data_IF_084080828875
#
_entry.id   IF_084080828875
#
_cell.length_a   1.000
_cell.length_b   1.000
_cell.length_c   1.000
_cell.angle_alpha   90.00
_cell.angle_beta   90.00
_cell.angle_gamma   90.00
#
_symmetry.space_group_name_H-M   'P 1'
#
loop_
_entity.id
_entity.type
_entity.pdbx_description
1 polymer ?
#
# COMPACT_ATOMS: atom_id res chain seq x y z
N UNK A 1 -4.43 -11.22 -6.61
CA UNK A 1 -2.67 -11.84 -6.60
C UNK A 1 -1.93 -10.11 -5.72
N UNK A 2 -1.63 -10.02 -5.31
CA UNK A 2 0.06 -9.33 -4.80
C UNK A 2 0.44 -9.86 -3.13
N UNK A 3 0.69 -11.49 -3.94
CA UNK A 3 2.28 -11.91 -3.12
C UNK A 3 3.15 -10.69 -3.40
N UNK A 4 3.54 -10.24 -1.97
CA UNK A 4 4.62 -9.29 -1.86
C UNK A 4 5.99 -10.00 -2.68
N UNK A 5 6.10 -9.89 -3.60
CA UNK A 5 7.17 -11.13 -4.34
C UNK A 5 8.24 -10.73 -4.27
N UNK A 6 8.70 -8.92 -4.23
CA UNK A 6 10.01 -8.67 -3.53
C UNK A 6 9.88 -6.88 -2.93
N UNK A 7 9.37 -6.93 -1.85
CA UNK A 7 8.93 -5.79 -0.99
C UNK A 7 9.40 -4.56 -1.44
N UNK A 8 8.38 -4.16 -2.81
CA UNK A 8 8.22 -3.04 -3.56
C UNK A 8 8.21 -2.18 -2.55
N UNK A 9 7.72 -2.08 -1.78
CA UNK A 9 7.06 -0.98 -1.06
C UNK A 9 7.76 -0.35 0.08
N UNK A 10 8.71 -1.54 0.62
CA UNK A 10 9.39 -1.30 1.66
C UNK A 10 9.09 -1.68 3.30
N UNK A 11 7.74 -2.22 3.34
CA UNK A 11 7.95 -3.00 4.53
C UNK A 11 7.59 -4.37 4.94
N UNK A 12 7.96 -4.88 4.38
CA UNK A 12 8.85 -5.91 4.68
C UNK A 12 9.49 -5.80 6.20
N UNK A 13 8.65 -6.80 7.17
CA UNK A 13 9.38 -6.08 8.33
C UNK A 13 10.88 -7.71 8.47
N UNK A 14 11.82 -7.21 9.06
CA UNK A 14 12.82 -8.03 9.14
C UNK A 14 12.76 -9.47 9.65
N UNK A 15 11.10 -9.27 10.68
CA UNK A 15 11.23 -10.57 11.43
C UNK A 15 10.19 -11.01 11.91
N UNK A 16 9.28 -11.92 11.95
CA UNK A 16 7.95 -11.94 12.30
C UNK A 16 7.97 -13.45 14.01
N UNK A 17 7.25 -13.36 14.33
CA UNK A 17 7.08 -13.93 15.83
C UNK A 17 6.20 -14.96 15.80
N UNK A 18 6.04 -15.99 16.34
CA UNK A 18 4.99 -16.83 16.20
C UNK A 18 4.92 -17.36 18.04
N UNK A 19 3.07 -17.37 18.11
CA UNK A 19 3.75 -17.87 19.72
C UNK A 19 2.68 -19.55 19.69
N UNK A 20 3.39 -20.19 20.27
CA UNK A 20 2.82 -21.65 20.48
C UNK A 20 1.74 -21.62 22.12
N UNK A 21 0.16 -22.13 21.61
CA UNK A 21 -0.33 -21.95 22.61
C UNK A 21 -0.34 -23.49 23.13
N UNK A 22 -0.96 -23.91 24.15
CA UNK A 22 -1.19 -25.03 24.70
C UNK A 22 -2.55 -25.14 25.84
N UNK A 23 -3.77 -25.67 25.10
CA UNK A 23 -5.08 -25.09 25.75
C UNK A 23 -5.50 -24.00 25.52
N UNK A 24 -4.76 -22.93 24.59
CA UNK A 24 -5.50 -21.51 24.89
C UNK A 24 -4.29 -20.92 25.76
N UNK A 25 -3.40 -21.41 26.32
CA UNK A 25 -2.01 -20.42 27.10
C UNK A 25 -0.57 -20.38 26.26
N UNK A 26 -0.09 -19.64 26.07
CA UNK A 26 1.28 -19.26 25.97
C UNK A 26 2.38 -20.05 26.11
N UNK A 27 2.87 -21.03 25.62
CA UNK A 27 4.04 -22.27 26.04
C UNK A 27 5.13 -21.62 25.59
N UNK A 28 5.42 -21.00 24.42
CA UNK A 28 6.66 -20.60 23.69
C UNK A 28 6.76 -19.92 22.43
N UNK A 29 7.54 -19.48 21.84
CA UNK A 29 7.72 -18.98 21.00
C UNK A 29 8.71 -18.86 20.03
N UNK A 30 9.10 -18.33 18.20
CA UNK A 30 9.92 -18.79 18.03
C UNK A 30 9.63 -17.27 16.69
N UNK A 31 10.98 -16.95 16.87
CA UNK A 31 10.96 -15.14 15.86
C UNK A 31 11.54 -16.04 14.57
N UNK A 32 11.42 -15.81 13.56
CA UNK A 32 11.79 -15.97 12.22
C UNK A 32 12.65 -14.76 11.53
N UNK A 33 13.73 -14.99 10.97
CA UNK A 33 14.33 -13.74 9.96
C UNK A 33 14.59 -14.50 8.95
N UNK A 34 15.21 -13.39 7.61
CA UNK A 34 15.50 -13.96 6.57
C UNK A 34 14.81 -12.89 5.29
N UNK A 35 15.49 -13.46 4.12
CA UNK A 35 15.41 -12.54 3.36
C UNK A 35 14.23 -13.08 1.91
N UNK A 36 14.20 -14.36 2.51
CA UNK A 36 13.48 -15.73 1.78
C UNK A 36 12.13 -15.39 1.77
N UNK A 37 11.47 -16.05 0.58
CA UNK A 37 9.60 -16.02 0.76
C UNK A 37 9.03 -16.91 1.86
N UNK A 38 10.03 -17.94 1.94
CA UNK A 38 9.26 -18.88 3.17
C UNK A 38 10.15 -19.37 3.81
N UNK A 39 9.91 -19.28 5.27
CA UNK A 39 10.24 -19.45 6.31
C UNK A 39 10.04 -20.50 6.79
N UNK A 40 10.13 -21.34 7.90
CA UNK A 40 10.00 -23.06 8.74
C UNK A 40 10.63 -23.11 10.10
N UNK A 41 9.50 -22.98 10.51
CA UNK A 41 9.84 -23.53 12.20
C UNK A 41 9.56 -24.68 12.03
N UNK A 42 9.47 -25.67 13.65
CA UNK A 42 9.24 -26.45 14.44
C UNK A 42 9.43 -26.00 15.62
N UNK A 43 8.03 -26.79 16.41
CA UNK A 43 8.10 -27.03 17.98
C UNK A 43 8.79 -28.41 18.33
N UNK A 44 9.69 -29.20 18.64
CA UNK A 44 9.52 -30.70 19.11
C UNK A 44 9.27 -30.93 20.51
N UNK A 45 9.23 -31.59 20.95
CA UNK A 45 8.96 -32.50 22.21
C UNK A 45 7.83 -32.28 22.80
N UNK A 46 6.54 -31.69 21.85
CA UNK A 46 5.39 -31.45 23.05
C UNK A 46 4.67 -32.63 23.53
N UNK A 47 4.40 -32.08 24.68
CA UNK A 47 3.48 -33.51 25.71
C UNK A 47 1.90 -33.16 25.07
N UNK A 48 1.79 -34.60 24.91
CA UNK A 48 0.31 -35.58 23.94
C UNK A 48 -0.83 -34.65 25.16
N UNK A 49 -0.15 -34.74 26.52
CA UNK A 49 -1.47 -34.97 27.64
C UNK A 49 -0.81 -34.23 28.96
N UNK A 50 -2.11 -33.58 29.48
CA UNK A 50 -1.66 -32.40 30.37
C UNK A 50 -2.95 -32.92 31.67
N UNK A 51 -2.10 -33.65 32.65
CA UNK A 51 -3.11 -33.72 33.97
C UNK A 51 -4.13 -34.70 33.05
N UNK A 52 -3.81 -35.86 32.60
CA UNK A 52 -4.22 -37.12 32.43
C UNK A 52 -5.55 -36.91 30.98
N UNK A 53 -5.62 -35.19 30.74
CA UNK A 53 -6.74 -34.61 29.31
C UNK A 53 -5.31 -34.26 27.90
N UNK A 54 -5.98 -34.46 26.83
CA UNK A 54 -5.30 -34.15 25.96
C UNK A 54 -4.97 -32.61 25.41
N UNK A 55 -3.81 -32.16 25.32
CA UNK A 55 -3.36 -31.22 24.41
C UNK A 55 -3.76 -30.50 23.44
N UNK A 56 -4.65 -29.62 23.28
CA UNK A 56 -4.74 -28.73 22.20
C UNK A 56 -3.67 -27.59 21.89
N UNK A 57 -3.03 -27.58 20.82
CA UNK A 57 -2.18 -26.94 20.19
C UNK A 57 -2.43 -26.15 19.50
N UNK A 58 -2.32 -25.04 19.54
CA UNK A 58 -2.32 -23.97 18.15
C UNK A 58 -1.39 -22.82 18.19
N UNK A 59 -1.32 -21.82 17.31
CA UNK A 59 -0.30 -21.27 16.73
C UNK A 59 -1.04 -20.08 16.74
N UNK A 60 -0.33 -18.74 16.81
CA UNK A 60 -0.90 -17.45 16.45
C UNK A 60 0.37 -16.83 16.31
N UNK A 61 0.49 -16.05 15.06
CA UNK A 61 1.38 -14.99 14.35
C UNK A 61 1.11 -13.26 15.88
N UNK A 62 1.89 -12.76 16.10
CA UNK A 62 2.07 -11.66 16.42
C UNK A 62 1.64 -10.94 15.68
N UNK A 63 1.09 -9.53 15.71
CA UNK A 63 0.53 -8.36 14.77
C UNK A 63 1.60 -8.04 13.89
N UNK A 64 1.60 -8.11 12.85
CA UNK A 64 2.75 -7.58 11.80
C UNK A 64 1.81 -6.16 11.27
N UNK A 65 2.41 -5.17 11.51
CA UNK A 65 1.89 -3.84 10.95
C UNK A 65 2.00 -4.01 9.50
N UNK A 66 1.21 -3.35 8.74
CA UNK A 66 0.93 -3.15 7.41
C UNK A 66 0.80 -4.57 6.75
N UNK A 67 0.66 -6.00 7.55
CA UNK A 67 0.05 -7.12 7.10
C UNK A 67 -1.23 -7.71 7.40
N UNK A 68 -1.94 -8.34 6.68
CA UNK A 68 -2.97 -9.12 6.79
C UNK A 68 -2.71 -10.55 7.69
N UNK A 69 -2.96 -11.38 8.19
CA UNK A 69 -2.35 -12.78 8.48
C UNK A 69 -3.43 -14.25 8.09
N UNK A 70 -2.93 -15.30 7.44
CA UNK A 70 -3.86 -16.14 7.23
C UNK A 70 -3.58 -17.15 7.58
N UNK A 71 -4.17 -18.27 8.45
CA UNK A 71 -3.85 -19.62 9.01
C UNK A 71 -4.35 -20.84 8.06
N UNK A 72 -3.89 -21.59 7.91
CA UNK A 72 -4.35 -22.70 6.52
C UNK A 72 -3.84 -23.87 7.06
N UNK A 73 -3.95 -24.93 6.50
CA UNK A 73 -3.95 -26.41 6.75
C UNK A 73 -3.00 -26.57 8.47
N UNK A 74 -4.75 -26.30 8.81
CA UNK A 74 -4.41 -27.09 10.36
C UNK A 74 -4.98 -28.24 10.68
N UNK A 75 -3.72 -29.12 9.77
CA UNK A 75 -3.97 -30.56 10.47
C UNK A 75 -3.07 -31.18 10.70
N UNK A 76 -3.36 -31.55 12.23
CA UNK A 76 -2.34 -32.42 12.60
C UNK A 76 -0.97 -32.10 12.57
N UNK A 77 -0.93 -30.91 13.08
CA UNK A 77 0.26 -30.77 13.19
C UNK A 77 1.51 -29.64 12.45
N UNK A 78 0.73 -29.22 11.12
CA UNK A 78 1.63 -28.76 10.25
C UNK A 78 0.69 -27.39 10.36
N UNK A 79 1.30 -26.19 10.25
CA UNK A 79 0.68 -25.04 9.72
C UNK A 79 1.30 -23.77 8.74
N UNK A 80 0.18 -23.58 7.71
CA UNK A 80 1.14 -22.34 6.97
C UNK A 80 0.43 -21.17 7.23
N UNK A 81 0.66 -20.16 7.81
CA UNK A 81 0.58 -19.01 8.09
C UNK A 81 0.89 -17.99 6.35
N UNK A 82 0.04 -17.27 6.23
CA UNK A 82 0.55 -16.30 5.17
C UNK A 82 -0.13 -14.54 5.24
N UNK A 83 0.91 -14.18 5.30
CA UNK A 83 1.31 -12.93 5.42
C UNK A 83 0.76 -12.14 4.29
N UNK A 84 -0.18 -11.31 3.84
CA UNK A 84 -0.50 -10.44 2.67
C UNK A 84 -0.13 -9.30 3.00
N UNK A 85 0.25 -7.94 2.04
CA UNK A 85 0.76 -6.70 1.88
C UNK A 85 -1.04 -6.30 2.47
N UNK A 86 -1.09 -4.73 3.04
CA UNK A 86 -2.43 -4.16 3.10
C UNK A 86 -1.76 -2.66 2.19
N UNK A 87 -2.14 -2.94 0.81
CA UNK A 87 -1.54 -1.82 0.00
C UNK A 87 -2.59 -0.79 0.06
N UNK A 88 -2.45 0.38 0.00
CA UNK A 88 -3.08 1.42 -0.07
C UNK A 88 -3.32 2.41 -0.99
N UNK A 89 -4.41 2.98 -1.69
CA UNK A 89 -4.41 3.97 -2.89
C UNK A 89 -5.08 5.11 -2.70
N UNK A 90 -4.58 6.51 -3.12
CA UNK A 90 -5.48 7.22 -3.29
C UNK A 90 -5.11 8.05 -4.51
N UNK A 91 -5.96 9.26 -4.57
CA UNK A 91 -5.94 9.68 -5.75
C UNK A 91 -5.91 11.05 -6.03
N UNK A 92 -4.95 12.06 -6.85
CA UNK A 92 -5.33 13.34 -6.78
C UNK A 92 -6.38 13.60 -8.17
N UNK A 93 -7.24 14.59 -7.56
CA UNK A 93 -8.48 15.38 -8.74
C UNK A 93 -7.22 17.12 -8.93
N UNK A 94 -7.52 16.92 -10.13
CA UNK A 94 -7.05 18.09 -10.82
C UNK A 94 -8.52 18.98 -11.64
N UNK A 95 -8.24 20.31 -11.07
CA UNK A 95 -9.37 21.37 -11.76
C UNK A 95 -8.49 22.65 -12.24
N UNK A 96 -9.27 22.57 -13.68
CA UNK A 96 -8.44 23.82 -14.20
C UNK A 96 -9.65 24.63 -14.24
N UNK A 97 -9.88 26.00 -13.81
CA UNK A 97 -10.00 27.25 -14.05
C UNK A 97 -9.80 28.44 -14.80
N UNK A 98 -10.67 28.33 -15.45
CA UNK A 98 -9.84 30.04 -17.33
C UNK A 98 -11.02 31.07 -16.51
N UNK A 99 -9.58 31.89 -16.46
CA UNK A 99 -10.61 33.37 -15.61
C UNK A 99 -10.23 34.32 -17.20
N UNK A 100 -10.78 34.35 -18.35
CA UNK A 100 -10.17 34.60 -19.44
C UNK A 100 -11.59 35.83 -20.02
N UNK A 101 -12.30 36.05 -19.02
CA UNK A 101 -13.91 36.39 -19.93
C UNK A 101 -14.61 35.43 -21.09
N UNK A 102 -14.35 33.94 -20.58
CA UNK A 102 -15.14 32.68 -21.25
C UNK A 102 -14.85 33.31 -22.87
N UNK A 103 -13.09 32.84 -23.15
CA UNK A 103 -12.58 33.00 -24.18
C UNK A 103 -12.64 34.08 -25.03
N UNK A 104 -12.53 35.78 -24.30
CA UNK A 104 -13.22 36.54 -25.10
C UNK A 104 -12.19 36.59 -26.62
N UNK A 105 -10.99 36.65 -25.89
CA UNK A 105 -9.83 37.22 -26.88
C UNK A 105 -9.46 36.14 -27.58
N UNK A 106 -9.67 34.98 -27.66
CA UNK A 106 -9.75 33.59 -28.31
C UNK A 106 -8.44 32.42 -28.19
N UNK A 107 -7.26 33.19 -27.24
CA UNK A 107 -6.21 32.54 -26.90
C UNK A 107 -6.49 31.48 -26.02
N UNK A 108 -7.57 30.53 -25.70
CA UNK A 108 -7.54 29.22 -24.79
C UNK A 108 -7.10 28.56 -25.62
N UNK A 109 -5.96 27.24 -25.38
CA UNK A 109 -6.02 26.53 -25.97
C UNK A 109 -6.66 25.39 -26.33
N UNK A 110 -6.77 24.50 -27.07
CA UNK A 110 -7.80 23.40 -26.65
C UNK A 110 -7.29 22.12 -26.00
N UNK A 111 -6.36 21.99 -25.26
CA UNK A 111 -5.84 21.42 -24.53
C UNK A 111 -4.85 22.09 -23.34
N UNK A 112 -4.78 21.60 -22.07
CA UNK A 112 -4.05 21.67 -21.05
C UNK A 112 -3.18 20.61 -20.45
N UNK A 113 -2.17 20.35 -20.49
CA UNK A 113 -1.46 19.48 -19.52
C UNK A 113 -0.60 19.24 -18.23
N UNK A 114 -0.98 18.78 -17.39
CA UNK A 114 -0.69 18.75 -16.11
C UNK A 114 0.36 17.73 -15.57
N UNK A 115 1.26 17.65 -14.75
CA UNK A 115 2.19 16.61 -14.73
C UNK A 115 2.09 16.54 -13.15
N UNK A 116 1.93 14.39 -12.81
CA UNK A 116 1.88 14.75 -11.51
C UNK A 116 3.21 14.36 -10.62
N UNK A 117 3.64 14.54 -9.59
CA UNK A 117 5.08 14.87 -8.77
C UNK A 117 4.70 13.48 -8.34
N UNK A 118 5.15 12.74 -7.73
CA UNK A 118 5.66 11.80 -6.56
C UNK A 118 7.03 12.03 -5.87
N UNK A 119 6.77 12.58 -4.99
CA UNK A 119 7.76 13.09 -3.72
C UNK A 119 9.54 14.01 -4.75
N UNK A 120 8.01 14.87 -5.36
CA UNK A 120 8.76 16.24 -6.68
C UNK A 120 9.85 15.66 -7.58
N UNK A 121 9.33 14.44 -7.98
CA UNK A 121 9.77 13.56 -9.25
C UNK A 121 8.57 13.76 -10.55
N UNK A 122 8.34 13.74 -11.51
CA UNK A 122 7.46 13.43 -12.51
C UNK A 122 7.46 12.45 -12.59
N UNK A 123 5.83 11.67 -12.28
CA UNK A 123 5.85 9.92 -12.58
C UNK A 123 4.75 9.75 -13.75
N UNK A 124 3.62 10.58 -13.98
CA UNK A 124 2.32 10.90 -14.82
C UNK A 124 2.38 12.40 -15.33
N UNK A 125 1.43 11.94 -16.64
CA UNK A 125 0.46 13.13 -16.89
C UNK A 125 -1.07 13.29 -17.05
N UNK A 126 -2.06 13.71 -17.20
CA UNK A 126 -2.78 13.77 -17.69
C UNK A 126 -2.78 14.85 -18.52
N UNK A 127 -3.62 14.70 -19.84
CA UNK A 127 -4.17 16.47 -21.14
C UNK A 127 -5.64 16.90 -20.51
N UNK A 128 -6.30 17.40 -20.48
CA UNK A 128 -7.86 18.42 -20.25
C UNK A 128 -8.08 18.75 -21.43
N UNK A 129 -9.09 18.62 -22.10
CA UNK A 129 -9.52 19.14 -22.83
C UNK A 129 -11.23 19.49 -22.57
N UNK A 130 -11.84 20.82 -22.80
CA UNK A 130 -13.12 21.12 -22.26
C UNK A 130 -14.08 22.53 -23.10
N UNK A 131 -14.99 22.50 -22.93
CA UNK A 131 -16.04 23.26 -23.13
C UNK A 131 -16.16 24.11 -22.12
N UNK A 132 -16.40 25.51 -21.99
CA UNK A 132 -16.62 26.13 -20.95
C UNK A 132 -15.47 26.63 -20.25
N UNK A 133 -15.85 26.51 -18.65
CA UNK A 133 -13.95 28.02 -18.22
C UNK A 133 -13.78 26.61 -17.01
N UNK A 134 -14.40 25.72 -16.80
CA UNK A 134 -13.65 24.37 -15.73
C UNK A 134 -13.55 23.33 -16.33
N UNK A 135 -12.86 22.63 -16.52
CA UNK A 135 -12.08 21.43 -16.77
C UNK A 135 -11.83 20.16 -15.76
N UNK A 136 -11.62 19.19 -15.18
CA UNK A 136 -11.82 18.49 -14.47
C UNK A 136 -10.82 17.15 -15.11
N UNK A 137 -9.82 16.28 -14.32
CA UNK A 137 -9.22 15.25 -14.43
C UNK A 137 -8.81 14.55 -13.07
N UNK A 138 -8.66 13.50 -13.05
CA UNK A 138 -8.00 12.54 -11.87
C UNK A 138 -7.05 11.85 -12.62
N UNK A 139 -5.47 11.73 -11.39
CA UNK A 139 -5.31 10.60 -11.18
C UNK A 139 -5.63 9.78 -10.74
N UNK A 140 -5.61 8.15 -10.46
CA UNK A 140 -6.01 7.19 -9.38
C UNK A 140 -5.49 6.07 -9.03
N UNK A 141 -6.00 5.81 -8.53
CA UNK A 141 -4.71 4.05 -8.09
C UNK A 141 -3.33 4.53 -8.13
N UNK A 142 -3.34 5.51 -6.86
CA UNK A 142 -1.76 6.12 -6.65
C UNK A 142 -1.58 5.51 -4.95
N UNK A 143 -0.12 4.76 -5.28
CA UNK A 143 -0.43 4.25 -3.98
C UNK A 143 0.24 4.94 -2.90
N UNK A 144 -0.19 4.81 -1.89
CA UNK A 144 0.39 5.81 -0.62
C UNK A 144 1.54 6.41 -0.57
N UNK A 145 1.97 4.49 -0.27
CA UNK A 145 3.64 4.60 0.11
C UNK A 145 4.45 4.00 -0.95
N UNK A 146 5.75 4.58 -0.70
CA UNK A 146 7.10 3.83 -1.33
C UNK A 146 8.57 3.66 -0.38
N UNK A 147 9.18 2.87 -0.16
CA UNK A 147 10.09 2.49 0.38
C UNK A 147 10.34 2.80 1.98
N UNK A 148 8.61 2.31 2.58
CA UNK A 148 8.41 2.62 3.92
C UNK A 148 8.06 3.62 4.24
N UNK A 149 7.71 4.69 3.33
CA UNK A 149 7.19 6.31 3.92
C UNK A 149 6.02 6.66 2.77
N UNK A 150 5.55 7.29 3.51
CA UNK A 150 4.43 8.26 2.56
C UNK A 150 4.53 8.51 0.63
N UNK A 151 4.34 8.62 0.15
CA UNK A 151 4.14 9.37 -1.19
C UNK A 151 3.37 10.70 -0.75
N UNK A 152 4.21 12.19 -1.02
CA UNK A 152 4.01 13.37 -1.40
C UNK A 152 3.32 13.68 -2.44
N UNK A 153 2.25 14.00 -3.01
CA UNK A 153 1.53 13.92 -4.70
C UNK A 153 1.66 15.58 -4.45
N UNK A 154 2.11 16.11 -6.04
CA UNK A 154 1.60 17.47 -6.26
C UNK A 154 1.69 17.61 -7.86
N UNK A 155 1.10 18.46 -8.49
CA UNK A 155 1.00 18.60 -9.52
C UNK A 155 1.26 19.96 -9.86
N UNK A 156 1.92 19.67 -11.33
CA UNK A 156 2.58 20.92 -11.90
C UNK A 156 1.63 20.95 -13.11
N UNK A 157 1.26 22.32 -13.99
CA UNK A 157 0.79 22.77 -14.94
C UNK A 157 1.60 23.11 -16.25
N UNK A 158 2.07 22.34 -16.89
CA UNK A 158 2.97 22.67 -18.08
C UNK A 158 2.67 24.39 -18.30
N UNK A 159 3.43 24.88 -18.97
CA UNK A 159 3.24 26.37 -19.44
C UNK A 159 1.86 26.86 -20.72
N UNK A 160 1.35 27.14 -20.34
CA UNK A 160 0.25 28.00 -21.21
C UNK A 160 0.35 29.45 -21.71
N UNK A 161 0.91 29.61 -23.16
CA UNK A 161 0.90 30.76 -24.06
C UNK A 161 0.07 31.52 -23.48
N UNK A 162 0.25 32.85 -23.46
CA UNK A 162 -0.53 33.89 -22.98
C UNK A 162 -1.11 34.18 -21.47
N UNK A 163 -1.11 33.03 -20.82
CA UNK A 163 -1.41 33.09 -19.29
C UNK A 163 -0.64 32.87 -18.68
N UNK A 164 -0.78 33.55 -17.25
CA UNK A 164 -0.27 33.67 -15.89
C UNK A 164 -1.00 32.68 -15.06
N UNK A 165 -0.49 31.11 -14.37
CA UNK A 165 -0.73 30.38 -13.80
C UNK A 165 -0.82 30.46 -12.31
N UNK A 166 -1.81 29.69 -11.79
CA UNK A 166 -1.69 29.84 -10.16
C UNK A 166 -2.26 28.59 -9.82
N UNK A 167 -1.54 27.35 -9.14
CA UNK A 167 -1.72 26.01 -8.51
C UNK A 167 -1.69 26.34 -7.22
N UNK A 168 -2.95 25.28 -6.57
CA UNK A 168 -3.24 25.17 -5.39
C UNK A 168 -2.95 24.31 -5.19
N UNK A 169 -2.46 23.65 -4.02
CA UNK A 169 -2.47 22.12 -3.60
C UNK A 169 -3.30 21.80 -2.33
N UNK A 170 -4.63 21.57 -2.60
CA UNK A 170 -5.36 21.14 -1.29
C UNK A 170 -5.52 20.02 -0.55
#
# INVERSE_FOLDING_TARGET
MDDDSDDHDGFRPDNVTFVLLANGNETANVTLSGTGNVWTASFNDLPVYANGSAIVYTIKELTVEYYNSTVTNASLSNYTITNSRIVEFTSVNVTKVWNDSDDHDGFRPDNVTFVLLANGNETANVTLSGTGNVWTASFNDLPVYANGSAIVYTIKELTVEYYNSTVTNS
#
